data_IF_501029866034
#
_entry.id   IF_501029866034
#
_cell.length_a   1.000
_cell.length_b   1.000
_cell.length_c   1.000
_cell.angle_alpha   90.00
_cell.angle_beta   90.00
_cell.angle_gamma   90.00
#
_symmetry.space_group_name_H-M   'P 1'
#
loop_
_entity.id
_entity.type
_entity.pdbx_description
1 polymer ?
#
# COMPACT_ATOMS: atom_id res chain seq x y z
N UNK A 1 -11.79 2.82 -14.17
CA UNK A 1 -12.22 3.74 -12.47
C UNK A 1 -11.55 4.97 -13.64
N UNK A 2 -11.86 6.32 -13.55
CA UNK A 2 -11.70 7.15 -13.53
C UNK A 2 -10.50 7.78 -12.86
N UNK A 3 -9.48 8.38 -12.99
CA UNK A 3 -8.48 9.01 -12.17
C UNK A 3 -9.07 10.28 -11.57
N UNK A 4 -8.95 10.31 -10.52
CA UNK A 4 -9.06 11.42 -9.78
C UNK A 4 -8.28 12.66 -10.26
N UNK A 5 -8.93 13.28 -10.66
CA UNK A 5 -8.25 15.19 -11.12
C UNK A 5 -8.71 16.48 -10.35
N UNK A 6 -7.47 16.98 -9.97
CA UNK A 6 -8.01 18.02 -9.29
C UNK A 6 -8.30 19.01 -10.13
N UNK A 7 -9.30 19.65 -9.80
CA UNK A 7 -10.29 20.90 -10.82
C UNK A 7 -9.82 21.72 -10.96
N UNK A 8 -8.63 22.35 -10.14
CA UNK A 8 -8.18 23.70 -9.94
C UNK A 8 -6.32 23.76 -10.16
N UNK A 9 -6.02 22.59 -9.86
CA UNK A 9 -4.84 22.95 -9.98
C UNK A 9 -4.02 21.59 -10.51
N UNK A 10 -3.06 21.41 -11.64
CA UNK A 10 -2.61 20.44 -12.35
C UNK A 10 -1.38 20.07 -11.25
N UNK A 11 -1.65 18.36 -11.14
CA UNK A 11 -0.51 17.51 -10.69
C UNK A 11 0.77 17.27 -11.57
N UNK A 12 2.07 16.49 -10.52
CA UNK A 12 2.95 16.07 -11.58
C UNK A 12 3.47 14.69 -11.34
N UNK A 13 3.45 14.14 -11.89
CA UNK A 13 4.16 12.50 -11.22
C UNK A 13 5.72 12.35 -12.69
N UNK A 14 6.29 11.21 -11.88
CA UNK A 14 7.42 11.02 -12.78
C UNK A 14 7.46 9.86 -13.12
N UNK A 15 8.12 9.22 -14.26
CA UNK A 15 8.48 8.26 -15.33
C UNK A 15 9.70 7.66 -15.21
N UNK A 16 9.92 6.63 -14.96
CA UNK A 16 11.64 5.53 -15.01
C UNK A 16 11.48 5.26 -16.05
N UNK A 17 12.36 6.00 -17.28
CA UNK A 17 12.38 5.62 -18.68
C UNK A 17 14.17 5.66 -18.74
N UNK A 18 14.29 4.40 -19.34
CA UNK A 18 16.00 3.73 -19.82
C UNK A 18 16.83 4.71 -18.32
N UNK A 19 16.33 4.38 -17.17
CA UNK A 19 17.12 4.36 -15.98
C UNK A 19 16.95 6.30 -15.54
N UNK A 20 16.16 6.94 -16.85
CA UNK A 20 16.32 8.29 -15.96
C UNK A 20 14.95 8.53 -15.31
N UNK A 21 14.78 9.99 -14.41
CA UNK A 21 13.75 10.06 -14.51
C UNK A 21 13.01 11.41 -15.11
N UNK A 22 12.22 11.45 -15.59
CA UNK A 22 11.31 11.95 -16.58
C UNK A 22 9.93 12.42 -15.50
N UNK A 23 9.59 13.72 -15.72
CA UNK A 23 8.62 14.00 -14.64
C UNK A 23 7.50 14.73 -15.94
N UNK A 24 6.38 14.63 -15.50
CA UNK A 24 4.87 14.94 -16.56
C UNK A 24 4.43 15.83 -15.43
N UNK A 25 3.46 16.69 -16.44
CA UNK A 25 2.43 17.47 -15.74
C UNK A 25 0.66 16.88 -16.36
N UNK A 26 0.56 16.64 -15.05
CA UNK A 26 -1.24 16.21 -15.71
C UNK A 26 -1.48 17.15 -16.56
N UNK A 27 -2.59 16.29 -18.14
CA UNK A 27 -3.31 17.26 -19.41
C UNK A 27 -2.61 17.96 -20.34
N UNK A 28 -1.06 17.98 -19.80
CA UNK A 28 -0.23 18.64 -20.93
C UNK A 28 0.46 17.12 -21.62
N UNK A 29 1.24 17.88 -22.30
CA UNK A 29 1.96 16.74 -23.78
C UNK A 29 1.43 15.24 -24.10
N UNK A 30 -0.54 15.58 -23.76
CA UNK A 30 -1.17 14.64 -24.16
C UNK A 30 -0.93 13.37 -23.04
N UNK A 31 -0.68 13.70 -21.87
CA UNK A 31 -0.87 12.58 -20.71
C UNK A 31 -2.35 12.95 -20.03
N UNK A 32 -2.84 12.39 -19.76
CA UNK A 32 -4.69 12.40 -19.02
C UNK A 32 -3.91 13.19 -17.99
N UNK A 33 -5.32 13.81 -17.40
CA UNK A 33 -5.03 15.12 -16.42
C UNK A 33 -5.07 14.75 -14.79
N UNK A 34 -5.56 13.26 -14.81
CA UNK A 34 -5.56 12.84 -13.08
C UNK A 34 -4.29 11.62 -13.12
N UNK A 35 -3.51 11.66 -13.98
CA UNK A 35 -1.76 11.30 -14.24
C UNK A 35 -1.89 9.49 -13.87
N UNK A 36 -3.23 9.08 -14.20
CA UNK A 36 -3.13 8.04 -14.93
C UNK A 36 -4.20 7.85 -15.86
N UNK A 37 -4.14 6.80 -17.19
CA UNK A 37 -4.97 6.61 -17.96
C UNK A 37 -6.18 5.67 -17.28
N UNK A 38 -7.44 6.08 -17.50
CA UNK A 38 -8.41 5.26 -16.62
C UNK A 38 -8.61 4.24 -17.52
N UNK A 39 -8.77 2.95 -17.47
CA UNK A 39 -8.88 1.68 -17.49
C UNK A 39 -10.69 1.71 -18.19
N UNK A 40 -11.19 1.61 -19.20
CA UNK A 40 -12.46 1.70 -19.81
C UNK A 40 -13.26 0.55 -19.33
N UNK A 41 -12.67 -0.54 -18.98
CA UNK A 41 -13.70 -1.83 -18.65
C UNK A 41 -13.49 -2.84 -17.32
N UNK A 42 -14.09 -2.10 -16.47
CA UNK A 42 -13.76 -2.86 -15.54
C UNK A 42 -15.14 -4.16 -14.69
N UNK A 43 -15.47 -4.98 -15.68
CA UNK A 43 -16.59 -5.87 -15.86
C UNK A 43 -16.65 -6.75 -14.42
N UNK A 44 -17.37 -6.04 -13.91
CA UNK A 44 -17.75 -6.71 -11.96
C UNK A 44 -18.93 -7.95 -11.84
N UNK A 45 -18.78 -9.15 -12.22
CA UNK A 45 -19.68 -9.82 -12.35
C UNK A 45 -19.88 -10.08 -10.67
N UNK A 46 -21.32 -10.40 -10.85
CA UNK A 46 -21.83 -10.90 -9.32
C UNK A 46 -22.74 -12.01 -9.63
N UNK A 47 -22.58 -13.01 -9.14
CA UNK A 47 -23.57 -14.07 -9.07
C UNK A 47 -23.81 -14.83 -7.99
N UNK A 48 -25.04 -15.39 -7.75
CA UNK A 48 -25.43 -16.23 -6.08
C UNK A 48 -26.43 -17.64 -6.99
N UNK A 49 -25.92 -18.74 -6.46
CA UNK A 49 -27.03 -19.27 -6.33
C UNK A 49 -27.58 -19.73 -4.86
N UNK A 50 -28.81 -20.31 -4.84
CA UNK A 50 -29.46 -21.25 -3.43
C UNK A 50 -30.22 -21.75 -4.15
N UNK A 51 -30.19 -23.16 -3.89
CA UNK A 51 -30.80 -24.09 -4.10
C UNK A 51 -31.39 -25.05 -2.65
N UNK A 52 -32.62 -25.41 -2.73
CA UNK A 52 -33.71 -26.38 -1.85
C UNK A 52 -33.32 -27.63 -2.27
N UNK A 53 -33.11 -28.73 -1.75
CA UNK A 53 -33.32 -30.04 -2.01
C UNK A 53 -34.65 -30.57 -1.42
N UNK A 54 -35.42 -30.46 -2.72
CA UNK A 54 -36.97 -30.77 -2.05
C UNK A 54 -37.31 -30.54 -0.68
N UNK A 55 -38.19 -31.31 -0.13
CA UNK A 55 -39.05 -31.39 1.27
C UNK A 55 -38.11 -31.55 2.60
N UNK A 56 -36.61 -32.15 1.74
CA UNK A 56 -35.45 -32.39 2.86
C UNK A 56 -35.40 -31.16 3.85
N UNK A 57 -35.32 -30.21 4.01
CA UNK A 57 -34.85 -29.02 4.40
C UNK A 57 -33.46 -28.49 4.66
N UNK A 58 -32.88 -29.00 3.54
CA UNK A 58 -31.62 -28.40 3.19
C UNK A 58 -31.45 -27.75 1.83
N UNK A 59 -30.54 -26.46 2.71
CA UNK A 59 -30.64 -25.35 1.58
C UNK A 59 -29.23 -24.98 1.51
N UNK A 60 -28.84 -25.01 -0.18
CA UNK A 60 -27.33 -24.64 -0.07
C UNK A 60 -27.55 -23.38 -0.68
N UNK A 61 -26.68 -22.77 -0.19
CA UNK A 61 -26.20 -21.28 -0.77
C UNK A 61 -24.67 -20.88 -1.62
N UNK A 62 -24.43 -20.30 -2.68
CA UNK A 62 -23.09 -20.13 -2.68
C UNK A 62 -23.47 -18.91 -3.83
N UNK A 63 -22.11 -18.07 -3.71
CA UNK A 63 -22.00 -16.66 -4.49
C UNK A 63 -20.66 -16.51 -4.52
N UNK A 64 -20.64 -15.48 -5.70
CA UNK A 64 -19.14 -15.13 -6.29
C UNK A 64 -19.06 -14.05 -6.87
N UNK A 65 -18.34 -12.91 -6.58
CA UNK A 65 -18.12 -11.57 -7.10
C UNK A 65 -16.81 -10.77 -7.45
N UNK A 66 -16.94 -10.09 -8.29
CA UNK A 66 -15.30 -9.79 -8.06
C UNK A 66 -15.84 -8.09 -7.82
N UNK A 67 -15.22 -7.66 -7.00
CA UNK A 67 -15.42 -5.64 -6.69
C UNK A 67 -14.06 -5.52 -6.33
N UNK A 68 -14.48 -3.97 -7.27
CA UNK A 68 -13.08 -3.42 -7.60
C UNK A 68 -13.17 -2.46 -6.20
N UNK A 69 -11.76 -2.11 -5.72
CA UNK A 69 -11.33 -1.16 -4.56
C UNK A 69 -10.93 -0.04 -5.38
N UNK A 70 -10.97 1.19 -4.70
CA UNK A 70 -10.62 2.88 -5.56
C UNK A 70 -8.91 2.45 -4.54
N UNK A 71 -8.27 3.59 -5.77
CA UNK A 71 -6.84 3.15 -5.01
C UNK A 71 -7.14 4.79 -4.20
N UNK A 72 -6.27 4.64 -2.75
CA UNK A 72 -5.86 5.23 -2.10
C UNK A 72 -5.72 6.47 -2.06
N UNK A 73 -6.38 7.69 -2.01
CA UNK A 73 -5.84 9.31 -2.15
C UNK A 73 -4.65 9.77 -1.63
N UNK A 74 -4.06 9.12 -1.36
CA UNK A 74 -2.73 9.22 0.00
C UNK A 74 -1.71 9.49 -1.67
N UNK A 75 -2.08 8.11 -2.40
CA UNK A 75 -1.04 8.12 -3.61
C UNK A 75 -0.80 9.36 -4.22
N UNK A 76 -2.27 10.23 -4.77
CA UNK A 76 -2.24 11.16 -5.17
C UNK A 76 -1.90 12.31 -4.35
N UNK A 77 -1.55 12.45 -3.43
CA UNK A 77 -1.46 13.42 -2.15
C UNK A 77 0.24 13.79 -2.05
N UNK A 78 0.96 12.37 -2.51
CA UNK A 78 2.07 12.59 -2.91
C UNK A 78 2.80 13.22 -3.87
N UNK A 79 1.97 13.24 -4.93
CA UNK A 79 2.41 13.60 -5.96
C UNK A 79 2.47 15.29 -6.01
N UNK A 80 1.72 15.91 -5.31
CA UNK A 80 1.99 17.29 -5.10
C UNK A 80 3.34 17.46 -4.24
N UNK A 81 4.57 16.67 -3.73
CA UNK A 81 5.52 16.59 -3.47
C UNK A 81 6.67 16.72 -4.28
N UNK A 82 5.79 16.18 -5.70
CA UNK A 82 7.05 15.96 -6.60
C UNK A 82 7.33 17.36 -7.23
N UNK A 83 8.72 17.45 -8.00
CA UNK A 83 8.74 18.31 -8.74
C UNK A 83 8.07 17.79 -10.40
N UNK A 84 7.94 19.59 -10.85
CA UNK A 84 8.23 20.79 -10.27
C UNK A 84 7.63 21.64 -9.37
N UNK A 85 6.56 21.44 -8.86
CA UNK A 85 5.62 21.57 -7.75
C UNK A 85 6.33 22.37 -6.61
N UNK A 86 7.12 20.99 -6.19
CA UNK A 86 7.67 21.27 -4.76
C UNK A 86 9.23 20.44 -5.08
N UNK A 87 9.98 21.06 -3.89
CA UNK A 87 11.74 20.35 -3.81
C UNK A 87 11.48 19.75 -2.08
N UNK A 88 10.98 18.22 -2.45
CA UNK A 88 10.89 17.72 -0.70
C UNK A 88 12.35 17.53 -0.80
N UNK A 89 12.90 18.05 0.16
CA UNK A 89 14.35 17.69 0.96
C UNK A 89 14.30 16.76 1.93
N UNK A 90 14.65 15.61 2.23
CA UNK A 90 14.27 14.57 3.56
C UNK A 90 15.73 14.49 3.99
N UNK A 91 15.92 14.83 5.67
CA UNK A 91 16.74 14.22 6.51
C UNK A 91 16.05 13.41 7.29
N UNK A 92 17.29 12.23 7.39
CA UNK A 92 16.74 10.55 8.30
C UNK A 92 17.32 10.95 9.52
N UNK A 93 17.10 10.60 10.21
CA UNK A 93 18.05 10.71 11.54
C UNK A 93 18.13 8.75 12.04
N UNK A 94 18.85 8.44 12.67
CA UNK A 94 18.88 7.81 13.10
C UNK A 94 18.65 7.17 14.82
N UNK A 95 18.05 6.54 15.52
CA UNK A 95 17.70 6.50 17.06
C UNK A 95 18.67 6.59 18.03
N UNK A 96 20.22 5.78 17.43
CA UNK A 96 21.52 5.64 18.39
C UNK A 96 22.41 6.77 17.86
N UNK A 97 22.15 7.25 16.57
CA UNK A 97 22.88 8.44 15.97
C UNK A 97 22.16 9.63 15.81
N UNK A 98 21.72 10.56 16.55
CA UNK A 98 20.80 11.30 16.22
C UNK A 98 21.24 12.72 15.36
N UNK A 99 20.25 12.58 14.38
CA UNK A 99 20.84 13.68 13.35
C UNK A 99 21.12 15.08 13.63
N UNK A 100 21.71 16.31 13.93
CA UNK A 100 22.18 17.40 14.21
C UNK A 100 21.25 18.36 13.71
N UNK A 101 21.21 18.13 12.85
CA UNK A 101 20.23 19.26 11.25
C UNK A 101 19.02 19.05 11.72
N UNK A 102 18.36 17.96 12.14
CA UNK A 102 16.68 18.11 12.71
C UNK A 102 16.24 18.44 13.94
N UNK A 103 17.64 18.59 14.59
CA UNK A 103 17.50 19.67 16.39
C UNK A 103 17.31 21.26 16.21
N UNK A 104 17.25 21.52 14.85
CA UNK A 104 17.51 22.76 14.86
C UNK A 104 16.43 23.10 13.29
N UNK A 105 16.05 22.29 12.60
CA UNK A 105 15.11 22.54 11.47
C UNK A 105 16.24 23.03 10.31
N UNK A 106 17.47 23.20 10.56
CA UNK A 106 18.54 23.62 9.83
C UNK A 106 18.59 22.70 8.09
N UNK A 107 17.75 23.30 7.45
CA UNK A 107 18.16 23.23 6.15
C UNK A 107 18.45 23.93 5.00
N UNK A 108 19.34 23.71 4.01
CA UNK A 108 20.02 24.16 3.79
C UNK A 108 18.48 24.58 2.34
N UNK A 109 19.02 25.82 1.44
CA UNK A 109 18.07 26.22 0.57
C UNK A 109 18.44 24.90 -0.78
N UNK A 110 17.36 24.43 -1.51
CA UNK A 110 17.86 23.32 -2.81
C UNK A 110 18.53 24.21 -3.42
N UNK A 111 19.01 23.85 -4.34
CA UNK A 111 20.11 23.98 -5.04
C UNK A 111 19.78 22.80 -6.65
N UNK A 112 19.26 23.34 -7.84
CA UNK A 112 19.25 22.73 -8.80
C UNK A 112 19.87 21.87 -8.95
N UNK A 113 20.13 20.67 -9.33
CA UNK A 113 21.62 19.40 -9.84
C UNK A 113 22.31 19.88 -8.83
N UNK A 114 22.29 19.79 -7.67
CA UNK A 114 23.08 19.47 -6.50
C UNK A 114 22.27 19.09 -5.14
N UNK A 115 20.83 19.42 -5.12
CA UNK A 115 20.20 19.11 -4.20
C UNK A 115 19.62 17.51 -4.29
N UNK A 116 19.54 16.60 -3.73
CA UNK A 116 19.21 15.03 -3.96
C UNK A 116 17.55 15.42 -2.92
N UNK A 117 16.56 15.11 -3.70
CA UNK A 117 15.19 15.14 -3.20
C UNK A 117 14.69 13.82 -3.05
N UNK A 118 13.38 13.53 -2.38
CA UNK A 118 12.71 12.73 -2.27
C UNK A 118 11.75 12.87 -3.65
N UNK A 119 11.22 11.79 -3.65
CA UNK A 119 10.03 11.46 -4.40
C UNK A 119 8.85 10.24 -4.72
N UNK A 120 7.73 10.81 -4.79
CA UNK A 120 6.48 9.68 -5.10
C UNK A 120 6.06 9.47 -6.13
N UNK A 121 5.82 8.00 -7.16
CA UNK A 121 5.55 8.04 -8.11
C UNK A 121 4.45 7.04 -8.64
N UNK A 122 3.73 6.44 -8.92
CA UNK A 122 2.96 5.61 -9.04
C UNK A 122 2.96 5.31 -10.76
N UNK A 123 2.87 4.11 -11.45
CA UNK A 123 2.56 3.64 -12.82
C UNK A 123 1.39 4.33 -13.56
N UNK A 124 1.57 5.38 -14.15
CA UNK A 124 0.25 5.41 -14.99
C UNK A 124 -0.60 4.62 -15.47
N UNK A 125 -0.12 3.25 -15.88
CA UNK A 125 -0.78 2.55 -16.68
C UNK A 125 -0.99 1.46 -16.13
N UNK A 126 -1.35 1.16 -13.87
CA UNK A 126 -1.76 0.63 -13.59
C UNK A 126 -2.87 0.11 -13.42
N UNK A 127 -3.38 -1.56 -13.59
CA UNK A 127 -4.86 -2.25 -13.70
C UNK A 127 -5.30 -1.86 -12.73
N UNK A 128 -6.35 -2.06 -12.55
CA UNK A 128 -7.54 -1.67 -11.34
C UNK A 128 -6.98 -3.02 -10.49
N UNK A 129 -7.51 -2.23 -9.08
CA UNK A 129 -7.76 -3.13 -8.03
C UNK A 129 -8.59 -3.73 -7.41
N UNK A 130 -8.40 -5.06 -7.52
CA UNK A 130 -9.78 -5.82 -7.00
C UNK A 130 -9.62 -7.03 -6.22
N UNK A 131 -10.84 -7.39 -5.33
CA UNK A 131 -11.06 -8.45 -4.80
C UNK A 131 -12.27 -9.47 -4.99
N UNK A 132 -11.88 -10.68 -5.50
CA UNK A 132 -12.63 -11.74 -6.01
C UNK A 132 -13.07 -12.20 -4.12
N UNK A 133 -13.96 -12.80 -3.71
CA UNK A 133 -15.06 -13.04 -3.34
C UNK A 133 -15.57 -14.13 -3.38
N UNK A 134 -15.90 -15.15 -2.41
CA UNK A 134 -16.83 -16.42 -2.73
C UNK A 134 -17.50 -16.95 -1.27
N UNK A 135 -18.44 -17.29 -1.13
CA UNK A 135 -18.87 -18.12 -0.08
C UNK A 135 -19.59 -18.98 -0.40
N UNK A 136 -19.67 -19.86 0.43
CA UNK A 136 -20.74 -21.41 0.27
C UNK A 136 -21.23 -21.83 1.71
N UNK A 137 -22.37 -21.83 1.39
CA UNK A 137 -23.26 -22.47 3.32
C UNK A 137 -24.03 -23.88 2.45
N UNK A 138 -24.21 -24.58 3.35
CA UNK A 138 -25.26 -25.42 3.58
C UNK A 138 -25.95 -25.44 5.01
N UNK A 139 -27.25 -25.32 4.90
CA UNK A 139 -28.31 -25.13 5.94
C UNK A 139 -29.12 -26.31 5.77
N UNK A 140 -29.42 -27.17 6.97
CA UNK A 140 -30.06 -27.70 7.59
C UNK A 140 -31.64 -27.81 8.29
N UNK A 141 -32.65 -27.88 8.61
CA UNK A 141 -33.42 -27.78 9.36
C UNK A 141 -33.48 -29.49 10.25
N UNK A 142 -33.10 -29.18 11.02
CA UNK A 142 -33.08 -30.36 12.50
C UNK A 142 -34.43 -30.81 13.07
N UNK A 143 -35.39 -29.61 12.71
CA UNK A 143 -36.83 -29.91 13.11
C UNK A 143 -37.58 -28.48 13.39
N UNK A 144 -38.82 -28.33 13.96
CA UNK A 144 -39.88 -27.58 13.55
C UNK A 144 -39.01 -26.15 13.80
N UNK A 145 -38.09 -25.85 14.82
CA UNK A 145 -37.90 -24.59 15.34
C UNK A 145 -35.95 -25.03 15.64
N UNK A 146 -35.24 -25.93 15.16
CA UNK A 146 -33.83 -25.99 14.86
C UNK A 146 -33.44 -26.15 13.64
N UNK A 147 -32.45 -25.02 13.21
CA UNK A 147 -31.34 -25.07 11.96
C UNK A 147 -29.88 -24.96 12.33
N UNK A 148 -29.21 -26.20 11.40
CA UNK A 148 -28.08 -26.14 11.58
C UNK A 148 -27.47 -25.55 10.27
N UNK A 149 -26.41 -24.25 10.67
CA UNK A 149 -26.01 -23.99 9.32
C UNK A 149 -24.18 -23.80 9.31
N UNK A 150 -23.42 -24.40 8.30
CA UNK A 150 -22.12 -24.68 8.46
C UNK A 150 -21.64 -23.45 6.76
N UNK A 151 -20.93 -22.53 7.11
CA UNK A 151 -20.25 -21.93 5.80
C UNK A 151 -18.89 -21.81 5.92
N UNK A 152 -18.71 -21.68 4.67
CA UNK A 152 -17.17 -20.79 3.98
C UNK A 152 -17.34 -19.61 3.39
N UNK A 153 -16.32 -18.82 4.04
CA UNK A 153 -16.18 -17.88 3.08
C UNK A 153 -14.64 -17.37 2.84
N UNK A 154 -14.77 -16.94 1.51
CA UNK A 154 -12.98 -16.89 1.19
C UNK A 154 -13.04 -15.18 0.52
N UNK A 155 -11.48 -14.88 0.17
CA UNK A 155 -11.25 -13.88 -0.70
C UNK A 155 -9.75 -13.53 -1.30
N UNK A 156 -9.79 -13.29 -2.96
CA UNK A 156 -8.85 -12.70 -2.96
C UNK A 156 -8.02 -11.50 -3.58
N UNK A 157 -7.41 -11.20 -3.38
CA UNK A 157 -6.92 -9.65 -4.02
C UNK A 157 -5.88 -9.52 -4.57
N UNK A 158 -5.90 -9.22 -6.31
CA UNK A 158 -5.08 -9.02 -6.85
C UNK A 158 -5.05 -7.26 -7.45
N UNK A 159 -3.85 -6.97 -7.93
CA UNK A 159 -3.32 -6.05 -8.22
C UNK A 159 -3.46 -4.68 -7.22
N UNK A 160 -3.31 -5.54 -6.07
CA UNK A 160 -3.31 -4.47 -4.95
C UNK A 160 -2.00 -3.26 -4.40
N UNK A 161 -2.24 -2.17 -4.66
CA UNK A 161 -1.14 -0.78 -4.55
C UNK A 161 -0.41 -1.28 -3.61
N UNK A 162 0.72 -1.51 -3.34
CA UNK A 162 1.86 -1.07 -2.57
C UNK A 162 3.03 -0.03 -3.09
N UNK A 163 3.59 0.07 -1.93
CA UNK A 163 4.34 1.03 -2.02
C UNK A 163 5.76 0.56 -2.18
N UNK A 164 6.78 0.90 -2.85
CA UNK A 164 8.36 0.48 -2.50
C UNK A 164 8.76 1.28 -2.24
N UNK A 165 10.22 1.11 -1.45
CA UNK A 165 11.30 2.08 -1.14
C UNK A 165 12.27 1.83 -2.07
N UNK A 166 12.67 2.49 -2.61
CA UNK A 166 13.94 2.14 -3.82
C UNK A 166 14.93 2.02 -3.33
N UNK A 167 15.29 2.57 -2.45
CA UNK A 167 16.58 3.06 -2.00
C UNK A 167 16.97 1.30 -0.87
N UNK A 168 15.59 0.84 -0.22
CA UNK A 168 15.85 -0.36 0.74
C UNK A 168 16.62 -1.45 -0.17
N UNK A 169 17.58 -1.36 0.71
CA UNK A 169 18.15 -3.02 0.55
C UNK A 169 18.08 -3.75 0.94
N UNK A 170 17.80 -5.15 -0.21
CA UNK A 170 16.88 -6.49 -0.13
C UNK A 170 18.04 -7.00 1.52
N UNK A 171 17.12 -7.62 2.36
CA UNK A 171 17.98 -8.88 3.39
C UNK A 171 18.88 -9.77 2.80
N UNK A 172 19.89 -8.79 3.31
CA UNK A 172 21.75 -9.65 2.61
C UNK A 172 22.19 -10.47 3.95
N UNK A 173 22.69 -11.79 4.28
CA UNK A 173 23.65 -12.13 5.31
C UNK A 173 24.33 -11.14 5.67
N UNK A 174 24.84 -10.56 6.52
CA UNK A 174 25.93 -9.65 7.13
C UNK A 174 25.64 -8.87 8.16
N UNK A 175 26.50 -8.05 8.64
CA UNK A 175 26.23 -6.92 9.52
C UNK A 175 25.01 -6.18 8.99
N UNK A 176 24.35 -4.96 10.17
CA UNK A 176 23.41 -3.99 9.36
C UNK A 176 24.54 -2.85 8.57
N UNK A 177 24.52 -2.97 7.44
CA UNK A 177 25.57 -2.06 6.47
C UNK A 177 25.08 -0.46 6.69
N UNK A 178 25.63 0.64 7.22
CA UNK A 178 25.05 1.96 7.28
C UNK A 178 24.41 1.82 5.96
N UNK A 179 23.18 2.86 6.07
CA UNK A 179 22.62 2.63 4.50
C UNK A 179 23.22 4.11 3.65
N UNK A 180 23.78 3.92 2.87
CA UNK A 180 24.29 4.79 2.00
C UNK A 180 22.92 5.89 2.34
N UNK A 181 23.56 7.28 2.02
CA UNK A 181 22.61 8.27 1.68
C UNK A 181 22.07 8.15 0.54
N UNK A 182 20.83 7.72 0.50
CA UNK A 182 20.04 7.66 -1.15
C UNK A 182 19.11 8.73 -1.06
N UNK A 183 18.47 8.97 -1.96
CA UNK A 183 17.11 10.00 -1.77
C UNK A 183 16.20 8.49 -1.81
N UNK A 184 15.10 9.13 -0.87
CA UNK A 184 14.05 8.38 -0.19
C UNK A 184 12.94 8.26 -1.74
N UNK A 185 12.87 7.37 -2.50
CA UNK A 185 12.15 7.29 -3.63
C UNK A 185 10.89 6.37 -3.61
N UNK A 186 9.95 6.35 -3.04
CA UNK A 186 8.83 5.29 -3.12
C UNK A 186 8.16 5.46 -4.59
N UNK A 187 8.73 4.05 -5.03
CA UNK A 187 7.60 3.64 -6.28
C UNK A 187 6.75 3.05 -5.61
N UNK A 188 4.99 3.31 -6.21
CA UNK A 188 4.30 2.30 -6.04
C UNK A 188 4.21 1.40 -6.68
N UNK A 189 4.31 0.22 -7.25
CA UNK A 189 4.03 -1.06 -7.60
C UNK A 189 3.10 -2.18 -7.62
N UNK A 190 2.32 -2.29 -8.64
CA UNK A 190 1.00 -3.26 -8.72
C UNK A 190 2.25 -4.61 -8.27
N UNK A 191 1.78 -5.13 -7.53
CA UNK A 191 2.40 -6.10 -7.17
C UNK A 191 1.24 -7.49 -7.31
N UNK A 192 1.75 -8.47 -8.16
CA UNK A 192 0.59 -9.88 -7.74
C UNK A 192 0.82 -10.51 -6.86
N UNK A 193 -0.14 -9.80 -5.25
CA UNK A 193 0.45 -10.79 -4.29
C UNK A 193 -0.11 -12.17 -4.34
N UNK A 194 0.68 -13.49 -4.05
CA UNK A 194 0.84 -14.58 -4.54
C UNK A 194 -0.27 -14.89 -2.72
N UNK A 195 -1.16 -15.39 -2.69
CA UNK A 195 -1.79 -15.79 -1.80
C UNK A 195 -0.90 -17.24 -1.16
N UNK A 196 -0.41 -17.10 -0.44
CA UNK A 196 0.79 -17.80 0.51
C UNK A 196 0.77 -17.54 1.94
N UNK A 197 0.50 -18.48 2.85
CA UNK A 197 0.11 -18.37 4.11
C UNK A 197 -0.46 -17.36 5.13
N UNK A 198 -1.88 -17.94 4.89
CA UNK A 198 -2.48 -17.52 6.73
C UNK A 198 -1.34 -18.47 7.78
N UNK A 199 -0.62 -17.65 8.39
CA UNK A 199 -0.12 -18.19 9.51
C UNK A 199 -0.30 -16.85 10.53
N UNK A 200 -1.52 -17.31 11.68
CA UNK A 200 -2.07 -16.53 12.89
C UNK A 200 -0.37 -16.75 13.66
N UNK A 201 0.18 -15.24 13.69
CA UNK A 201 1.27 -14.94 14.51
C UNK A 201 0.24 -14.23 15.73
N UNK A 202 0.07 -14.80 16.20
CA UNK A 202 -0.50 -14.18 17.68
C UNK A 202 1.29 -13.87 18.37
N UNK A 203 1.65 -12.67 18.46
CA UNK A 203 2.95 -12.38 19.34
C UNK A 203 2.46 -11.44 20.40
N UNK A 204 2.30 -12.34 21.65
CA UNK A 204 2.61 -11.54 22.62
C UNK A 204 3.26 -11.19 22.99
N UNK A 205 3.20 -9.94 23.88
CA UNK A 205 4.66 -9.02 24.01
C UNK A 205 4.85 -9.85 25.63
N UNK A 206 6.30 -10.57 24.97
CA UNK A 206 6.57 -10.77 26.42
C UNK A 206 7.43 -9.46 26.94
N UNK A 207 7.05 -8.60 27.97
CA UNK A 207 7.02 -7.73 29.21
C UNK A 207 8.89 -8.39 29.63
N UNK A 208 9.85 -7.80 28.66
CA UNK A 208 10.78 -8.26 29.47
C UNK A 208 10.60 -7.38 30.49
N UNK A 209 10.66 -7.65 32.21
CA UNK A 209 11.11 -7.29 33.32
C UNK A 209 12.58 -6.71 33.56
N UNK A 210 12.68 -5.84 33.66
CA UNK A 210 13.95 -5.23 34.12
C UNK A 210 13.95 -5.15 35.23
N UNK A 211 14.52 -5.62 36.62
CA UNK A 211 14.84 -5.77 38.04
C UNK A 211 15.68 -4.48 38.10
N UNK A 212 15.70 -3.69 38.81
CA UNK A 212 16.75 -2.19 38.71
C UNK A 212 18.03 -2.56 39.88
N UNK A 213 19.22 -2.86 39.27
CA UNK A 213 20.20 -3.00 40.32
C UNK A 213 20.94 -1.66 40.54
N UNK A 214 21.03 -1.31 41.49
CA UNK A 214 21.70 -0.20 42.27
C UNK A 214 22.94 0.23 41.81
N UNK A 215 23.43 1.11 41.63
CA UNK A 215 25.00 1.34 41.94
C UNK A 215 24.80 2.91 42.06
N UNK A 216 25.32 3.01 43.41
CA UNK A 216 25.68 4.74 43.96
C UNK A 216 26.90 4.97 44.04
N UNK A 217 27.42 5.88 43.80
CA UNK A 217 28.37 6.88 44.21
C UNK A 217 28.44 8.58 43.04
N UNK A 218 28.49 9.53 43.58
CA UNK A 218 29.06 10.23 44.92
C UNK A 218 29.08 11.03 44.72
N UNK A 219 29.10 12.80 45.43
CA UNK A 219 29.24 14.06 45.25
C UNK A 219 30.51 14.03 44.88
N UNK A 220 30.33 15.50 43.97
CA UNK A 220 30.73 16.74 44.18
C UNK A 220 29.90 18.27 43.49
#
# INVERSE_FOLDING_TARGET
MSALTDTFRDWSNLLVENGRLNAFIGGQNGVPRGLTYPNKLDFAPRIGLTHQFGDSGLVWRMSYGIFYTPVDLNTWCNQLHNVPLVFPITQQSDNFTPNPALAGFNFPAPVLGKTTVSFATFDPHAPAQYVQQWSASLQKSLGPSTVLEAGYAGAHGLHLQRADLINNAPPGPGLIQPRPAVSDGDVCRWNRVPSRHCRSQFDLPRQQHQSPSEHRQELV
#
